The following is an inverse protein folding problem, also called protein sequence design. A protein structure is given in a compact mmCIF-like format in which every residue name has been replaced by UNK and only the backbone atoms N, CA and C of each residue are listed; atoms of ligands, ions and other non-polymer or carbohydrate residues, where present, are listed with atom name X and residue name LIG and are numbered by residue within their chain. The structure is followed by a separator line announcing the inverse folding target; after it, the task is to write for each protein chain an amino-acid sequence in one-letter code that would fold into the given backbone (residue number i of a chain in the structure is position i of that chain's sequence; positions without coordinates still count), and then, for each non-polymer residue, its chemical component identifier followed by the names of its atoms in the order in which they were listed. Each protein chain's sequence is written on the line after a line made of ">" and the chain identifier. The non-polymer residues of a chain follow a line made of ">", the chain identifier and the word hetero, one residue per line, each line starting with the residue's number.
data_IF_932921547425
#
_entry.id   IF_932921547425
#
_cell.length_a   1.000
_cell.length_b   1.000
_cell.length_c   1.000
_cell.angle_alpha   90.00
_cell.angle_beta   90.00
_cell.angle_gamma   90.00
#
_symmetry.space_group_name_H-M   'P 1'
#
loop_
_entity.id
_entity.type
_entity.pdbx_description
1 polymer ?
#
# COMPACT_ATOMS: atom_id res chain seq x y z
N UNK A 1 -31.00 -36.58 23.71
CA UNK A 1 -30.01 -36.36 23.51
C UNK A 1 -29.41 -36.06 24.44
N UNK A 2 -28.90 -36.49 26.36
CA UNK A 2 -28.06 -35.92 26.66
C UNK A 2 -26.81 -35.45 26.55
N UNK A 3 -26.60 -34.15 25.86
CA UNK A 3 -25.00 -33.94 25.47
C UNK A 3 -24.46 -34.06 26.72
N UNK A 4 -23.56 -34.85 26.84
CA UNK A 4 -22.36 -35.06 28.01
C UNK A 4 -21.73 -33.76 28.46
N UNK A 5 -21.52 -33.07 29.53
CA UNK A 5 -20.77 -32.18 30.35
C UNK A 5 -19.46 -31.64 29.12
N UNK A 6 -19.14 -32.63 28.79
CA UNK A 6 -17.70 -32.93 27.96
C UNK A 6 -18.10 -32.50 26.51
N UNK A 7 -19.15 -33.00 25.89
CA UNK A 7 -19.79 -32.82 24.37
C UNK A 7 -19.93 -30.52 24.64
N UNK A 8 -20.46 -30.50 25.75
CA UNK A 8 -21.09 -28.76 25.99
C UNK A 8 -19.67 -28.10 25.49
N UNK A 9 -18.06 -28.71 27.02
CA UNK A 9 -17.80 -28.09 26.39
C UNK A 9 -16.37 -27.79 25.52
N UNK A 10 -16.57 -28.73 24.64
CA UNK A 10 -15.92 -29.24 23.47
C UNK A 10 -16.15 -28.40 22.15
N UNK A 11 -18.05 -28.28 22.40
CA UNK A 11 -18.34 -27.13 21.73
C UNK A 11 -18.11 -25.48 22.18
N UNK A 12 -18.11 -25.32 23.17
CA UNK A 12 -17.69 -23.68 23.81
C UNK A 12 -16.22 -23.43 23.39
N UNK A 13 -15.24 -24.33 23.29
CA UNK A 13 -14.14 -24.43 22.87
C UNK A 13 -13.74 -23.63 21.61
N UNK A 14 -14.34 -24.86 21.01
CA UNK A 14 -14.70 -24.71 18.96
C UNK A 14 -14.94 -23.50 18.99
N UNK A 15 -16.30 -23.03 19.66
CA UNK A 15 -16.96 -21.67 19.31
C UNK A 15 -15.95 -20.35 19.82
N UNK A 16 -15.41 -20.44 20.40
CA UNK A 16 -14.34 -19.27 21.25
C UNK A 16 -13.23 -19.12 20.22
N UNK A 17 -12.73 -20.53 19.89
CA UNK A 17 -11.54 -20.45 18.80
C UNK A 17 -11.99 -20.10 17.51
N UNK A 18 -13.35 -20.24 16.88
CA UNK A 18 -13.98 -19.43 15.86
C UNK A 18 -14.03 -18.19 15.84
N UNK A 19 -14.23 -17.69 16.74
CA UNK A 19 -14.22 -16.00 17.07
C UNK A 19 -13.03 -15.59 16.97
N UNK A 20 -11.90 -16.37 18.24
CA UNK A 20 -11.04 -15.37 18.13
C UNK A 20 -10.20 -15.73 16.95
N UNK A 21 -9.88 -16.57 15.78
CA UNK A 21 -9.96 -16.96 14.26
C UNK A 21 -10.17 -15.81 13.41
N UNK A 22 -11.75 -15.13 13.55
CA UNK A 22 -12.07 -14.36 12.92
C UNK A 22 -11.57 -12.72 13.49
N UNK A 23 -11.36 -12.82 14.80
CA UNK A 23 -11.03 -11.44 15.10
C UNK A 23 -9.46 -11.14 14.86
N UNK A 24 -8.32 -11.98 15.17
CA UNK A 24 -7.20 -11.92 14.64
C UNK A 24 -7.08 -11.66 13.01
N UNK A 25 -7.65 -12.48 12.21
CA UNK A 25 -7.60 -12.29 10.83
C UNK A 25 -8.37 -10.37 10.57
N UNK A 26 -8.80 -10.33 10.78
CA UNK A 26 -9.42 -9.01 10.87
C UNK A 26 -8.85 -8.09 11.15
N UNK A 27 -8.10 -8.16 12.32
CA UNK A 27 -7.33 -7.19 13.09
C UNK A 27 -5.82 -6.87 12.44
N UNK A 28 -5.15 -8.08 11.84
CA UNK A 28 -4.15 -8.61 11.01
C UNK A 28 -3.96 -8.12 9.88
N UNK A 29 -5.34 -8.09 9.50
CA UNK A 29 -5.11 -7.40 7.83
C UNK A 29 -5.84 -6.20 7.88
N UNK A 30 -6.48 -5.89 8.87
CA UNK A 30 -6.33 -4.19 8.93
C UNK A 30 -4.95 -3.69 8.95
N UNK A 31 -4.19 -3.84 10.11
CA UNK A 31 -2.98 -3.52 10.59
C UNK A 31 -1.89 -3.44 9.10
N UNK A 32 -1.89 -4.70 8.57
CA UNK A 32 -0.82 -5.09 7.80
C UNK A 32 -1.32 -4.18 6.59
N UNK A 33 -2.54 -3.89 6.07
CA UNK A 33 -2.67 -3.19 4.75
C UNK A 33 -2.15 -1.71 5.28
N UNK A 34 -2.60 -1.10 6.41
CA UNK A 34 -2.33 0.42 6.82
C UNK A 34 -1.03 0.47 6.95
N UNK A 35 0.01 -0.61 7.66
CA UNK A 35 1.45 -0.55 7.56
C UNK A 35 1.91 -0.84 6.35
N UNK A 36 1.65 -1.51 5.14
CA UNK A 36 1.96 -1.90 3.80
C UNK A 36 1.64 -0.39 2.95
N UNK A 37 0.60 0.49 3.04
CA UNK A 37 0.42 1.67 2.16
C UNK A 37 1.63 2.61 2.84
N UNK A 38 1.36 3.18 4.22
CA UNK A 38 2.56 3.65 4.15
C UNK A 38 3.91 3.49 4.32
N UNK A 39 4.51 2.28 4.32
CA UNK A 39 5.78 2.03 4.19
C UNK A 39 6.00 2.56 2.27
N UNK A 40 4.80 1.97 1.73
CA UNK A 40 4.84 2.01 -0.06
C UNK A 40 5.11 3.48 0.08
N UNK A 41 4.37 4.04 0.43
CA UNK A 41 3.93 5.98 0.10
C UNK A 41 5.50 6.20 1.03
N UNK A 42 5.99 5.98 1.98
CA UNK A 42 7.12 6.46 2.39
C UNK A 42 8.67 5.96 1.14
N UNK A 43 8.38 5.09 0.62
CA UNK A 43 9.63 4.17 -0.46
C UNK A 43 9.50 5.36 -1.62
N UNK A 44 7.98 5.58 -2.04
CA UNK A 44 7.90 6.09 -3.34
C UNK A 44 8.11 7.86 -2.92
N UNK A 45 7.87 8.67 -1.94
CA UNK A 45 8.25 9.44 -1.30
C UNK A 45 9.88 10.10 -1.16
N UNK A 46 10.66 9.10 -0.75
CA UNK A 46 11.99 8.89 -0.94
C UNK A 46 12.26 9.41 -2.17
N UNK A 47 11.71 8.37 -3.06
CA UNK A 47 12.38 8.58 -4.67
C UNK A 47 11.59 9.91 -5.57
N UNK A 48 10.57 9.84 -5.22
CA UNK A 48 9.94 11.41 -5.25
C UNK A 48 10.65 12.68 -4.75
N UNK A 49 11.37 12.30 -4.29
CA UNK A 49 12.47 14.00 -3.50
C UNK A 49 13.48 13.58 -4.12
N UNK A 50 14.45 12.42 -4.47
CA UNK A 50 15.35 12.06 -5.06
C UNK A 50 15.97 12.61 -6.26
N UNK A 51 14.35 12.69 -6.86
CA UNK A 51 13.65 12.92 -8.68
C UNK A 51 13.88 14.56 -8.56
N UNK A 52 12.86 15.16 -7.32
CA UNK A 52 12.99 16.60 -7.37
C UNK A 52 13.74 17.27 -7.00
N UNK A 53 15.04 16.76 -6.22
CA UNK A 53 15.90 17.13 -5.67
C UNK A 53 16.84 17.36 -6.49
N UNK A 54 17.62 15.89 -7.25
CA UNK A 54 19.04 15.92 -7.91
C UNK A 54 18.73 16.16 -9.13
N UNK A 55 17.22 15.22 -10.41
CA UNK A 55 17.21 15.65 -11.41
C UNK A 55 16.69 16.72 -12.13
N UNK A 56 15.56 16.84 -11.10
CA UNK A 56 14.58 18.10 -11.70
C UNK A 56 15.63 19.55 -11.13
N UNK A 57 16.51 19.72 -10.08
CA UNK A 57 17.60 20.52 -10.56
C UNK A 57 18.06 20.99 -11.67
N UNK A 58 19.39 19.71 -11.81
CA UNK A 58 19.70 20.10 -12.60
C UNK A 58 19.09 20.10 -14.59
N UNK A 59 17.47 19.73 -14.70
CA UNK A 59 16.86 19.91 -15.83
C UNK A 59 16.81 21.36 -15.95
N UNK A 60 16.20 22.31 -14.64
CA UNK A 60 15.90 22.93 -14.99
C UNK A 60 16.29 24.24 -14.59
N UNK A 61 17.96 23.47 -13.94
CA UNK A 61 18.62 24.79 -14.16
C UNK A 61 19.92 24.96 -15.75
N UNK A 62 18.97 24.16 -16.62
CA UNK A 62 19.90 23.94 -17.59
C UNK A 62 20.83 23.49 -18.01
N UNK A 63 21.62 22.55 -16.94
CA UNK A 63 22.39 21.36 -17.40
C UNK A 63 22.05 19.67 -17.98
N UNK A 64 21.13 19.44 -17.74
CA UNK A 64 20.78 18.18 -18.27
C UNK A 64 19.19 18.41 -19.63
N UNK A 65 19.73 17.51 -20.40
CA UNK A 65 18.85 17.72 -21.73
C UNK A 65 16.85 17.47 -21.17
N UNK A 66 16.09 17.75 -21.87
CA UNK A 66 14.58 16.85 -21.81
C UNK A 66 14.59 15.53 -22.06
N UNK A 67 15.52 15.14 -22.94
CA UNK A 67 15.38 13.42 -23.26
C UNK A 67 15.99 12.38 -22.08
N UNK A 68 16.91 12.96 -21.65
CA UNK A 68 18.01 12.94 -20.26
C UNK A 68 17.02 12.77 -19.16
N UNK A 69 16.57 13.81 -18.87
CA UNK A 69 15.18 14.00 -17.43
C UNK A 69 14.11 12.62 -17.83
N UNK A 70 13.59 13.19 -19.09
CA UNK A 70 12.40 11.60 -18.89
C UNK A 70 12.77 10.03 -19.05
N UNK A 71 13.93 10.59 -19.90
CA UNK A 71 14.98 9.02 -19.47
C UNK A 71 15.20 8.39 -18.59
N UNK A 72 15.70 8.94 -17.64
CA UNK A 72 16.05 8.78 -15.51
C UNK A 72 14.21 8.74 -15.13
N UNK A 73 13.29 9.56 -15.12
CA UNK A 73 11.70 9.42 -14.61
C UNK A 73 11.42 7.93 -15.35
N UNK A 74 11.46 7.56 -16.80
CA UNK A 74 11.28 6.64 -17.14
C UNK A 74 11.41 5.50 -16.43
N UNK A 75 12.96 4.87 -16.47
CA UNK A 75 13.95 3.66 -15.58
C UNK A 75 13.27 3.98 -13.74
N UNK A 76 12.99 5.14 -13.33
CA UNK A 76 12.48 4.99 -12.25
C UNK A 76 11.45 4.50 -12.02
N UNK A 77 10.39 5.19 -13.29
CA UNK A 77 8.76 4.42 -13.06
C UNK A 77 8.91 2.84 -13.42
N UNK A 78 9.96 2.62 -14.53
CA UNK A 78 9.50 1.14 -15.02
C UNK A 78 10.23 0.19 -13.44
N UNK A 79 11.47 0.67 -12.36
CA UNK A 79 12.00 0.00 -11.67
C UNK A 79 11.25 -0.21 -10.55
N UNK A 80 9.46 0.48 -10.49
CA UNK A 80 8.83 1.60 -8.72
C UNK A 80 8.04 0.58 -9.47
N UNK A 81 7.67 0.21 -10.53
CA UNK A 81 6.24 -0.56 -11.51
C UNK A 81 5.08 0.82 -11.41
N UNK A 82 5.92 1.78 -11.27
CA UNK A 82 4.60 3.21 -11.04
C UNK A 82 4.77 4.18 -12.46
N UNK A 83 3.69 5.32 -12.45
CA UNK A 83 3.50 6.43 -13.21
C UNK A 83 4.61 7.53 -12.63
N UNK A 84 5.48 8.44 -13.17
CA UNK A 84 6.00 9.94 -12.81
C UNK A 84 6.02 10.91 -13.52
N UNK A 85 4.94 11.74 -12.66
CA UNK A 85 4.86 12.57 -13.16
C UNK A 85 5.25 14.14 -12.82
N UNK A 86 5.57 14.75 -13.44
CA UNK A 86 6.07 16.52 -13.09
C UNK A 86 4.64 17.33 -13.30
N UNK A 87 3.93 18.65 -12.51
CA UNK A 87 2.99 19.15 -12.19
C UNK A 87 3.27 20.39 -11.83
N UNK A 88 2.97 21.46 -12.66
CA UNK A 88 3.60 22.91 -11.88
C UNK A 88 2.35 23.17 -10.76
N UNK A 89 2.98 23.85 -10.09
CA UNK A 89 1.72 24.59 -8.56
C UNK A 89 0.30 24.80 -9.46
N UNK A 90 0.60 25.30 -10.41
CA UNK A 90 -1.26 25.07 -10.63
C UNK A 90 -1.89 24.21 -11.60
N UNK A 91 -1.58 22.99 -11.39
CA UNK A 91 -1.85 21.72 -11.46
C UNK A 91 -1.64 21.19 -13.14
N UNK A 92 -0.90 22.39 -14.19
CA UNK A 92 -0.84 21.88 -15.26
C UNK A 92 0.73 20.54 -14.95
N UNK A 93 0.01 19.49 -15.88
CA UNK A 93 0.95 17.99 -15.99
C UNK A 93 2.13 18.56 -17.47
N UNK A 94 3.67 18.92 -16.42
CA UNK A 94 4.43 19.19 -17.21
C UNK A 94 5.36 18.13 -18.09
N UNK A 95 5.28 16.94 -17.90
CA UNK A 95 5.95 15.74 -17.89
C UNK A 95 5.34 14.27 -17.35
N UNK A 96 5.04 13.46 -18.41
CA UNK A 96 4.88 12.58 -17.83
C UNK A 96 5.85 10.75 -18.31
N UNK A 97 5.79 10.35 -17.54
CA UNK A 97 6.63 9.05 -17.63
C UNK A 97 6.70 8.20 -18.83
N UNK A 98 5.21 7.80 -18.67
CA UNK A 98 4.30 6.86 -19.74
C UNK A 98 4.03 7.61 -21.24
N UNK A 99 3.81 8.73 -20.95
CA UNK A 99 3.86 9.94 -22.30
C UNK A 99 4.68 10.15 -22.22
N UNK A 100 5.66 9.85 -23.37
CA UNK A 100 6.72 11.43 -23.40
C UNK A 100 6.26 12.40 -24.61
N UNK A 101 5.07 11.93 -24.82
CA UNK A 101 4.55 13.59 -26.10
C UNK A 101 4.15 14.75 -24.92
N UNK A 102 4.17 14.24 -23.72
CA UNK A 102 3.65 15.43 -22.61
C UNK A 102 5.18 15.43 -22.04
N UNK A 103 5.50 16.55 -22.67
CA UNK A 103 6.64 17.17 -22.39
C UNK A 103 6.93 18.55 -22.63
N UNK A 104 7.17 19.59 -21.69
CA UNK A 104 7.53 21.22 -21.91
C UNK A 104 8.85 21.13 -22.28
N UNK A 105 8.88 21.32 -23.72
CA UNK A 105 10.42 21.64 -23.84
C UNK A 105 10.13 23.68 -23.37
N UNK A 106 11.04 23.46 -21.84
CA UNK A 106 11.47 25.20 -21.99
C UNK A 106 12.44 25.91 -22.96
N UNK A 107 12.71 25.29 -23.67
CA UNK A 107 13.53 26.01 -24.84
C UNK A 107 12.36 26.52 -25.96
N UNK A 108 11.37 25.35 -26.45
CA UNK A 108 10.41 25.19 -27.69
C UNK A 108 8.68 25.18 -26.92
N UNK A 109 8.37 26.57 -26.55
CA UNK A 109 6.95 26.17 -26.07
C UNK A 109 5.84 26.18 -26.91
N UNK A 110 5.77 24.78 -27.48
CA UNK A 110 4.74 23.97 -28.27
C UNK A 110 3.87 23.32 -27.77
N UNK A 111 3.96 23.03 -26.73
CA UNK A 111 3.09 21.91 -26.31
C UNK A 111 1.57 22.20 -25.22
N UNK A 112 0.78 21.08 -25.58
CA UNK A 112 -0.78 22.17 -25.13
C UNK A 112 -0.40 21.55 -23.55
N UNK A 113 -0.82 22.40 -22.41
CA UNK A 113 -1.17 22.03 -21.40
C UNK A 113 -1.76 21.17 -20.74
N UNK A 114 -1.73 20.04 -20.67
CA UNK A 114 -3.18 19.09 -19.91
C UNK A 114 -2.88 19.38 -18.52
N UNK A 115 -4.27 20.47 -18.03
CA UNK A 115 -4.77 20.94 -16.68
C UNK A 115 -5.15 19.51 -16.08
N UNK A 116 -4.69 19.32 -14.53
CA UNK A 116 -5.42 18.56 -13.67
C UNK A 116 -6.11 19.11 -12.63
N UNK A 117 -7.94 19.16 -13.18
CA UNK A 117 -8.53 19.98 -12.60
C UNK A 117 -8.89 19.52 -11.33
N UNK A 118 -8.98 20.63 -10.38
CA UNK A 118 -9.04 20.58 -8.82
C UNK A 118 -7.83 20.34 -8.36
N UNK A 119 -6.67 19.96 -8.88
CA UNK A 119 -5.10 19.98 -8.03
C UNK A 119 -5.09 20.86 -6.94
N UNK A 120 -4.95 20.53 -5.77
CA UNK A 120 -4.76 21.08 -4.61
C UNK A 120 -3.72 20.45 -3.81
N UNK A 121 -2.21 20.46 -3.41
CA UNK A 121 -1.34 19.73 -2.72
C UNK A 121 -2.03 19.92 -1.16
N UNK A 122 -2.30 20.83 -0.90
CA UNK A 122 -2.84 20.10 0.81
C UNK A 122 -4.13 19.38 0.87
N UNK A 123 -4.38 18.79 -0.37
CA UNK A 123 -5.02 17.52 0.06
C UNK A 123 -3.98 15.78 0.16
N UNK A 124 -2.99 16.08 0.17
CA UNK A 124 -1.90 15.08 0.09
C UNK A 124 -2.01 14.97 2.10
N UNK A 125 -2.75 16.02 2.65
CA UNK A 125 -2.43 16.28 4.12
C UNK A 125 -0.93 15.78 4.56
N UNK A 126 -1.20 15.68 6.03
CA UNK A 126 0.55 15.92 6.39
C UNK A 126 1.55 14.67 5.86
N UNK A 127 0.98 13.34 5.53
CA UNK A 127 2.07 12.39 5.25
C UNK A 127 2.28 12.17 3.29
N UNK A 128 2.31 13.60 2.92
CA UNK A 128 2.72 13.61 1.48
C UNK A 128 1.88 12.74 0.48
N UNK A 129 1.39 11.74 1.27
CA UNK A 129 0.24 11.31 0.12
C UNK A 129 -1.25 11.39 -0.31
N UNK A 130 -1.84 10.70 -1.49
CA UNK A 130 -3.35 10.70 -1.08
C UNK A 130 -3.74 8.93 -1.80
N UNK A 131 -4.58 8.71 -1.14
CA UNK A 131 -5.10 7.34 -2.14
C UNK A 131 -6.43 7.50 -3.32
N UNK A 132 -6.57 7.37 -4.02
CA UNK A 132 -7.67 7.96 -5.13
C UNK A 132 -7.76 7.93 -6.42
N UNK A 133 -8.66 8.75 -7.19
CA UNK A 133 -8.25 8.31 -8.78
C UNK A 133 -7.34 9.42 -8.92
N UNK A 134 -6.76 10.06 -8.70
CA UNK A 134 -6.18 11.28 -8.46
C UNK A 134 -6.74 12.48 -9.79
N UNK A 135 -7.75 13.14 -9.08
CA UNK A 135 -8.68 14.20 -10.00
C UNK A 135 -9.14 13.49 -10.90
N UNK A 136 -9.73 12.16 -11.19
CA UNK A 136 -10.31 11.74 -12.25
C UNK A 136 -9.30 11.44 -13.09
N UNK A 137 -8.02 11.55 -13.17
CA UNK A 137 -6.98 11.19 -14.29
C UNK A 137 -7.23 9.65 -14.24
N UNK A 138 -7.03 8.74 -13.42
CA UNK A 138 -6.93 7.24 -13.36
C UNK A 138 -8.49 6.80 -13.09
N UNK A 139 -8.30 5.85 -14.29
CA UNK A 139 -9.80 4.77 -13.98
C UNK A 139 -9.49 3.68 -12.67
N UNK A 140 -8.32 3.99 -11.62
CA UNK A 140 -8.37 2.78 -11.01
C UNK A 140 -7.59 3.59 -9.53
N UNK A 141 -7.70 3.18 -8.68
CA UNK A 141 -7.50 3.40 -7.08
C UNK A 141 -5.58 3.57 -7.16
N UNK A 142 -5.01 4.81 -7.43
CA UNK A 142 -3.74 5.09 -7.01
C UNK A 142 -3.82 5.25 -5.39
N UNK A 143 -2.57 5.18 -5.21
CA UNK A 143 -1.25 5.36 -4.13
C UNK A 143 -0.27 6.59 -4.88
N UNK A 144 -0.70 8.38 -4.56
CA UNK A 144 0.14 9.30 -5.42
C UNK A 144 1.01 9.90 -3.89
N UNK A 145 2.07 9.63 -4.79
CA UNK A 145 2.81 10.89 -3.38
C UNK A 145 3.41 12.20 -4.21
N UNK A 146 3.92 13.27 -3.32
CA UNK A 146 4.57 14.15 -4.25
C UNK A 146 5.91 14.60 -3.68
N UNK A 147 6.62 15.35 -4.20
CA UNK A 147 8.00 16.08 -3.63
C UNK A 147 7.52 17.12 -3.99
N UNK A 148 8.04 18.53 -3.80
CA UNK A 148 8.45 20.01 -4.56
C UNK A 148 9.85 19.96 -5.21
N UNK A 149 9.51 20.65 -6.01
CA UNK A 149 11.19 20.98 -6.80
C UNK A 149 10.77 22.04 -6.53
N UNK A 150 12.33 22.42 -5.61
CA UNK A 150 12.53 23.49 -5.50
C UNK A 150 13.74 24.27 -6.21
N UNK A 151 13.79 25.55 -7.46
CA UNK A 151 15.09 25.63 -7.79
C UNK A 151 15.27 27.13 -7.46
N UNK A 152 16.57 27.41 -7.23
CA UNK A 152 17.04 28.75 -6.76
C UNK A 152 16.06 29.34 -5.64
N UNK A 153 15.33 28.39 -4.70
CA UNK A 153 14.77 29.04 -3.42
C UNK A 153 13.23 29.32 -4.20
N UNK A 154 12.52 28.94 -5.03
CA UNK A 154 11.19 29.00 -5.81
C UNK A 154 10.80 27.57 -6.23
N UNK A 155 9.57 27.36 -5.22
CA UNK A 155 8.98 25.93 -6.08
C UNK A 155 8.22 26.53 -7.19
N UNK A 156 8.99 25.42 -8.41
CA UNK A 156 8.23 25.27 -9.71
C UNK A 156 7.61 24.53 -10.13
N UNK A 157 7.41 23.05 -9.18
CA UNK A 157 6.21 22.04 -9.70
C UNK A 157 6.77 21.03 -8.82
N UNK A 158 6.03 19.80 -8.87
CA UNK A 158 5.72 19.09 -8.07
C UNK A 158 6.19 17.28 -8.64
N UNK A 159 7.03 16.64 -8.40
CA UNK A 159 7.12 14.90 -8.67
C UNK A 159 6.37 14.66 -7.69
N UNK A 160 5.35 13.75 -8.88
CA UNK A 160 4.23 13.19 -8.37
C UNK A 160 4.77 12.07 -8.77
N UNK A 161 4.60 10.62 -7.87
CA UNK A 161 4.64 9.62 -8.08
C UNK A 161 3.02 8.68 -7.61
N UNK A 162 3.00 7.88 -8.89
CA UNK A 162 1.78 7.50 -8.35
C UNK A 162 1.72 5.61 -9.15
N UNK A 163 1.48 4.98 -8.00
CA UNK A 163 1.23 3.36 -7.79
C UNK A 163 0.11 2.46 -7.88
N UNK A 164 -0.16 1.54 -8.07
CA UNK A 164 -1.65 1.19 -8.52
C UNK A 164 -1.54 0.01 -7.17
N UNK A 165 -3.23 1.06 -6.27
CA UNK A 165 -3.16 -0.23 -5.12
C UNK A 165 -3.69 -1.38 -5.46
N UNK A 166 -3.60 -1.68 -6.67
CA UNK A 166 -3.92 -3.23 -7.34
C UNK A 166 -2.87 -4.10 -6.59
N UNK A 167 -1.27 -3.19 -7.11
CA UNK A 167 -0.19 -3.84 -6.80
C UNK A 167 0.19 -3.98 -5.47
N UNK A 168 0.01 -2.91 -4.66
CA UNK A 168 -0.04 -2.95 -2.92
C UNK A 168 -0.81 -4.04 -2.51
N UNK A 169 -2.17 -4.16 -2.77
CA UNK A 169 -3.09 -4.95 -2.34
C UNK A 169 -3.05 -6.39 -2.18
N UNK A 170 -1.94 -6.66 -3.69
CA UNK A 170 -2.02 -8.05 -4.08
C UNK A 170 -0.60 -8.48 -2.98
N UNK A 171 0.42 -7.87 -3.13
CA UNK A 171 1.78 -7.53 -1.72
C UNK A 171 0.92 -8.23 -0.73
N UNK A 172 -0.38 -6.94 -0.06
CA UNK A 172 -0.96 -7.85 0.98
C UNK A 172 -1.29 -8.84 1.56
N UNK A 173 -2.49 -9.07 0.17
CA UNK A 173 -3.11 -10.50 0.16
C UNK A 173 -2.16 -11.77 -0.18
N UNK A 174 -0.98 -12.16 -0.45
CA UNK A 174 0.03 -12.60 -0.12
C UNK A 174 0.57 -12.85 1.04
N UNK A 175 0.63 -11.75 1.91
CA UNK A 175 0.90 -11.70 3.07
C UNK A 175 0.45 -12.32 3.91
N UNK A 176 -1.25 -11.79 4.11
CA UNK A 176 -2.28 -12.13 4.43
C UNK A 176 -2.28 -14.02 4.43
N UNK A 177 -2.37 -14.43 3.22
CA UNK A 177 -2.76 -15.77 2.38
C UNK A 177 -1.59 -16.80 4.06
N UNK A 178 -0.27 -16.28 3.91
CA UNK A 178 0.72 -16.83 5.06
C UNK A 178 0.56 -16.93 6.77
N UNK A 179 0.08 -15.51 6.73
CA UNK A 179 -0.86 -15.85 8.06
C UNK A 179 -2.32 -16.08 8.45
N UNK A 180 -2.84 -16.40 6.99
CA UNK A 180 -3.90 -17.35 7.63
C UNK A 180 -4.08 -19.02 8.00
N UNK A 181 -2.82 -19.47 6.92
CA UNK A 181 -2.15 -20.22 6.69
C UNK A 181 -1.85 -20.75 8.47
N UNK A 182 -0.87 -20.08 8.75
CA UNK A 182 0.01 -19.95 10.09
C UNK A 182 -1.37 -20.06 11.72
N UNK A 183 -2.26 -19.05 11.34
CA UNK A 183 -2.92 -19.16 12.60
C UNK A 183 -4.07 -20.54 12.58
N UNK A 184 -4.33 -20.91 11.45
CA UNK A 184 -5.20 -22.12 10.79
C UNK A 184 -4.13 -23.30 11.70
N UNK A 185 -2.77 -23.28 11.47
CA UNK A 185 -2.53 -24.50 11.76
C UNK A 185 -2.30 -24.37 13.07
N UNK A 186 -2.09 -22.96 13.69
CA UNK A 186 -1.99 -23.41 15.31
C UNK A 186 -3.54 -23.50 16.36
N UNK A 187 -4.48 -23.16 15.47
CA UNK A 187 -5.61 -23.50 15.77
C UNK A 187 -5.73 -24.77 15.55
N UNK A 188 -5.19 -25.77 14.25
CA UNK A 188 -5.70 -27.17 14.56
C UNK A 188 -5.05 -27.53 15.26
N UNK A 189 -3.41 -27.28 15.73
CA UNK A 189 -2.69 -28.21 17.05
C UNK A 189 -3.81 -28.27 18.61
N UNK A 190 -3.59 -26.51 18.29
CA UNK A 190 -4.38 -26.49 19.83
C UNK A 190 -5.90 -27.79 19.83
N UNK A 191 -5.93 -27.75 18.63
CA UNK A 191 -8.06 -28.31 18.77
C UNK A 191 -7.40 -30.04 19.24
N UNK A 192 -6.47 -30.41 18.33
CA UNK A 192 -5.79 -31.89 18.89
C UNK A 192 -5.35 -31.84 20.47
N UNK A 193 -4.50 -31.38 21.05
CA UNK A 193 -4.05 -31.38 22.17
C UNK A 193 -5.08 -30.97 23.41
N UNK A 194 -6.54 -30.18 22.99
CA UNK A 194 -7.40 -30.17 23.85
C UNK A 194 -8.46 -31.62 23.31
N UNK A 195 -8.33 -31.85 22.44
CA UNK A 195 -9.03 -33.41 22.32
C UNK A 195 -7.88 -34.77 23.14
N UNK A 196 -7.10 -34.60 23.26
CA UNK A 196 -5.88 -35.15 24.11
C UNK A 196 -6.28 -35.13 24.87
N UNK A 197 -5.87 -34.16 25.78
CA UNK A 197 -6.30 -33.57 27.53
C UNK A 197 -7.70 -34.21 27.87
N UNK A 198 -8.38 -33.58 26.66
CA UNK A 198 -9.87 -34.14 27.46
C UNK A 198 -10.14 -35.72 27.05
N UNK A 199 -9.69 -36.37 26.44
CA UNK A 199 -9.65 -37.89 26.96
C UNK A 199 -8.67 -38.31 28.19
N UNK A 200 -7.91 -37.40 28.26
CA UNK A 200 -6.94 -38.35 29.16
C UNK A 200 -7.77 -37.81 30.83
N UNK A 201 -7.82 -36.72 30.93
CA UNK A 201 -8.37 -36.76 32.42
C UNK A 201 -10.00 -37.20 32.37
N UNK A 202 -10.78 -37.56 31.34
CA UNK A 202 -11.96 -37.24 31.87
C UNK A 202 -12.80 -39.06 31.80
N UNK A 203 -11.49 -39.49 31.05
CA UNK A 203 -11.60 -41.03 31.42
C UNK A 203 -11.50 -41.51 32.67
N UNK A 204 -10.50 -41.19 33.41
CA UNK A 204 -10.32 -41.42 34.96
C UNK A 204 -11.39 -41.11 35.96
N UNK A 205 -11.93 -39.93 35.84
CA UNK A 205 -12.97 -39.18 36.43
C UNK A 205 -14.11 -39.96 36.81
N UNK A 206 -14.79 -40.31 35.35
CA UNK A 206 -15.98 -40.65 35.08
C UNK A 206 -15.39 -42.60 35.67
N UNK A 207 -14.81 -43.01 36.09
CA UNK A 207 -14.58 -44.62 36.90
C UNK A 207 -14.69 -44.59 38.38
N UNK A 208 -14.13 -43.14 38.50
CA UNK A 208 -14.24 -42.52 40.08
C UNK A 208 -15.42 -42.68 40.57
N UNK A 209 -16.47 -41.78 39.76
CA UNK A 209 -18.20 -41.74 40.70
C UNK A 209 -19.02 -42.84 39.87
N UNK A 210 -18.62 -43.88 39.85
CA UNK A 210 -19.28 -44.90 39.21
C UNK A 210 -19.13 -45.92 40.43
N UNK A 211 -18.47 -45.85 41.55
CA UNK A 211 -18.20 -46.33 42.76
C UNK A 211 -18.94 -45.63 43.95
#
# INVERSE_FOLDING_TARGET
>A
MKHTIYTKLLISYLIYGVIAFFIICTFTQHLTTDYIEKQEASNLYREASIIAGDYADEYFGSSMSLSDFQNHMKIVADYMDAEVWVVSPDGELLMDSDDPSIGIDIQNDSSKPVVINGFDVTDFGSDNYMIGDFYGSFKHKMLSVFSPVNVSYQNIGYIVIHKTMKHITAGVNGFMNISFYTVALIFAVAFILLVMMSRSIYRPITRITKT
#
